data_IF_129056107651
#
_entry.id   IF_129056107651
#
_cell.length_a   1.000
_cell.length_b   1.000
_cell.length_c   1.000
_cell.angle_alpha   90.00
_cell.angle_beta   90.00
_cell.angle_gamma   90.00
#
_symmetry.space_group_name_H-M   'P 1'
#
loop_
_entity.id
_entity.type
_entity.pdbx_description
1 polymer ?
#
# COMPACT_ATOMS: atom_id res chain seq x y z
N UNK A 1 -0.64 -26.86 37.33
CA UNK A 1 -0.81 -25.61 36.14
C UNK A 1 1.01 -24.91 36.35
N UNK A 2 0.68 -24.48 37.88
CA UNK A 2 1.65 -23.74 38.57
C UNK A 2 3.13 -24.29 38.48
N UNK A 3 2.67 -25.91 38.48
CA UNK A 3 4.58 -26.55 38.91
C UNK A 3 4.77 -26.68 36.95
N UNK A 4 3.65 -27.08 36.16
CA UNK A 4 4.08 -27.05 34.90
C UNK A 4 4.68 -25.69 34.32
N UNK A 5 4.21 -24.53 34.58
CA UNK A 5 4.59 -23.37 34.79
C UNK A 5 6.11 -23.21 34.67
N UNK A 6 6.36 -23.49 36.31
CA UNK A 6 7.92 -23.33 36.92
C UNK A 6 8.70 -24.31 36.08
N UNK A 7 8.76 -25.79 35.62
CA UNK A 7 9.49 -26.66 34.93
C UNK A 7 9.57 -25.62 33.18
N UNK A 8 8.36 -25.22 32.60
CA UNK A 8 8.73 -24.54 31.06
C UNK A 8 9.88 -23.60 31.22
N UNK A 9 9.58 -22.52 32.29
CA UNK A 9 10.32 -21.57 32.87
C UNK A 9 11.68 -22.49 33.47
N UNK A 10 12.37 -22.94 34.34
CA UNK A 10 13.38 -23.00 34.67
C UNK A 10 13.84 -23.88 34.38
N UNK A 11 13.43 -25.06 33.86
CA UNK A 11 13.59 -26.38 33.51
C UNK A 11 14.19 -27.57 34.47
N UNK A 12 13.54 -27.00 35.57
CA UNK A 12 13.23 -27.75 37.26
C UNK A 12 12.32 -28.23 37.17
N UNK A 13 12.50 -29.63 38.31
CA UNK A 13 11.13 -29.81 39.20
C UNK A 13 10.81 -28.76 40.58
N UNK A 14 9.74 -28.16 40.51
CA UNK A 14 9.69 -27.00 41.95
C UNK A 14 9.69 -28.06 42.81
N UNK A 15 10.49 -28.03 44.24
CA UNK A 15 10.36 -28.41 45.14
C UNK A 15 9.01 -27.92 45.82
N UNK A 16 8.70 -28.35 46.92
CA UNK A 16 7.40 -28.27 48.14
C UNK A 16 7.52 -26.92 48.16
N UNK A 17 8.49 -26.48 48.91
CA UNK A 17 8.66 -25.04 49.47
C UNK A 17 8.63 -24.01 48.50
N UNK A 18 8.86 -23.87 46.91
CA UNK A 18 8.67 -23.15 45.55
C UNK A 18 7.16 -23.15 45.05
N UNK A 19 6.79 -24.60 45.55
CA UNK A 19 5.29 -24.50 44.70
C UNK A 19 4.22 -24.21 45.86
N UNK A 20 4.43 -23.76 47.30
CA UNK A 20 3.94 -23.15 48.04
C UNK A 20 3.88 -21.76 48.32
N UNK A 21 5.51 -21.35 47.91
CA UNK A 21 5.78 -19.83 47.38
C UNK A 21 4.80 -19.53 46.08
N UNK A 22 4.92 -20.17 45.37
CA UNK A 22 4.14 -19.83 43.76
C UNK A 22 2.78 -19.85 44.18
N UNK A 23 2.23 -20.71 44.47
CA UNK A 23 0.73 -21.18 45.04
C UNK A 23 0.13 -19.72 45.70
N UNK A 24 1.12 -19.29 46.94
CA UNK A 24 1.07 -17.94 47.63
C UNK A 24 0.82 -16.56 46.74
N UNK A 25 1.84 -16.82 46.24
CA UNK A 25 2.20 -15.60 45.14
C UNK A 25 0.89 -15.74 44.10
N UNK A 26 0.46 -16.26 43.77
CA UNK A 26 -0.77 -16.90 42.82
C UNK A 26 -1.75 -16.31 43.69
N UNK A 27 -2.05 -16.50 44.82
CA UNK A 27 -3.42 -16.54 45.16
C UNK A 27 -3.42 -14.57 45.39
N UNK A 28 -2.27 -14.42 45.75
CA UNK A 28 -2.22 -12.59 46.03
C UNK A 28 -2.45 -12.13 44.55
N UNK A 29 -1.73 -12.16 44.15
CA UNK A 29 -2.13 -12.10 42.82
C UNK A 29 -3.76 -11.98 42.36
N UNK A 30 -4.90 -13.02 42.66
CA UNK A 30 -6.14 -13.09 41.88
C UNK A 30 -6.49 -11.96 43.48
N UNK A 31 -6.43 -12.11 44.19
CA UNK A 31 -7.01 -11.46 45.66
C UNK A 31 -6.94 -9.86 44.73
N UNK A 32 -5.99 -9.21 44.20
CA UNK A 32 -5.75 -8.02 43.81
C UNK A 32 -6.58 -7.75 42.91
N UNK A 33 -6.28 -8.70 42.13
CA UNK A 33 -6.69 -8.70 40.67
C UNK A 33 -8.31 -8.92 40.54
N UNK A 34 -9.35 -10.02 41.48
CA UNK A 34 -10.15 -9.89 41.74
C UNK A 34 -10.81 -8.27 42.12
N UNK A 35 -9.92 -7.44 43.31
CA UNK A 35 -9.93 -6.20 43.85
C UNK A 35 -10.47 -5.17 42.77
N UNK A 36 -9.24 -5.17 42.06
CA UNK A 36 -9.19 -3.90 40.80
C UNK A 36 -10.48 -4.77 39.84
N UNK A 37 -10.89 -5.54 39.53
CA UNK A 37 -12.34 -5.81 39.14
C UNK A 37 -13.50 -5.17 39.42
N UNK A 38 -13.57 -5.44 41.01
CA UNK A 38 -14.49 -4.74 42.14
C UNK A 38 -14.23 -3.28 41.88
N UNK A 39 -13.55 -2.61 42.09
CA UNK A 39 -12.99 -1.08 41.75
C UNK A 39 -13.46 -0.05 40.29
N UNK A 40 -13.54 -1.22 39.35
CA UNK A 40 -14.18 -1.01 38.31
C UNK A 40 -12.44 -0.14 37.39
N UNK A 41 -11.05 -0.72 37.92
CA UNK A 41 -9.77 -0.22 37.54
C UNK A 41 -9.57 -0.82 35.78
N UNK A 42 -10.45 -2.09 35.10
CA UNK A 42 -10.33 -2.04 34.04
C UNK A 42 -11.39 -0.81 32.75
N UNK A 43 -12.64 -0.58 33.55
CA UNK A 43 -13.19 0.23 32.99
C UNK A 43 -12.68 1.88 32.17
N UNK A 44 -12.66 2.07 30.66
CA UNK A 44 -12.15 3.43 30.32
C UNK A 44 -10.57 3.87 29.90
N UNK A 45 -9.76 2.33 30.73
CA UNK A 45 -8.95 1.87 30.53
C UNK A 45 -8.25 1.28 29.08
N UNK A 46 -7.22 2.15 28.43
CA UNK A 46 -7.03 2.41 27.35
C UNK A 46 -6.20 0.96 27.18
N UNK A 47 -4.86 0.91 27.84
CA UNK A 47 -3.75 -0.35 27.88
C UNK A 47 -4.71 -1.69 28.32
N UNK A 48 -5.77 -1.47 28.82
CA UNK A 48 -6.58 -2.83 29.65
C UNK A 48 -7.31 -3.22 27.85
N UNK A 49 -8.06 -1.97 27.31
CA UNK A 49 -8.56 -2.31 26.05
C UNK A 49 -7.93 -2.90 24.71
N UNK A 50 -6.95 -2.23 24.89
CA UNK A 50 -5.47 -2.35 23.91
C UNK A 50 -5.44 -3.97 24.08
N UNK A 51 -5.00 -4.29 25.71
CA UNK A 51 -4.65 -5.73 25.46
C UNK A 51 -5.92 -6.45 25.11
N UNK A 52 -6.96 -6.36 25.52
CA UNK A 52 -8.25 -7.69 24.67
C UNK A 52 -8.09 -7.24 23.64
N UNK A 53 -8.25 -6.08 23.12
CA UNK A 53 -8.49 -6.21 21.35
C UNK A 53 -7.03 -7.23 20.83
N UNK A 54 -5.83 -6.93 21.53
CA UNK A 54 -4.49 -7.72 20.78
C UNK A 54 -4.58 -9.39 20.77
N UNK A 55 -5.29 -9.96 22.34
CA UNK A 55 -5.77 -11.03 22.73
C UNK A 55 -6.81 -11.84 21.32
N UNK A 56 -7.65 -11.02 21.62
CA UNK A 56 -8.99 -11.71 20.74
C UNK A 56 -8.31 -11.52 19.00
N UNK A 57 -7.65 -10.12 18.80
CA UNK A 57 -6.95 -10.69 17.50
C UNK A 57 -5.86 -11.67 17.36
N UNK A 58 -5.27 -12.36 18.12
CA UNK A 58 -4.23 -13.29 18.54
C UNK A 58 -5.03 -14.66 17.96
N UNK A 59 -6.30 -14.89 19.28
CA UNK A 59 -7.19 -16.04 19.12
C UNK A 59 -7.70 -16.17 17.06
N UNK A 60 -8.65 -14.91 16.75
CA UNK A 60 -8.69 -14.70 15.66
C UNK A 60 -7.85 -15.74 14.12
N UNK A 61 -6.10 -15.16 14.68
CA UNK A 61 -5.09 -15.23 13.07
C UNK A 61 -5.02 -16.95 13.98
N UNK A 62 -5.12 -17.31 14.93
CA UNK A 62 -4.61 -18.70 15.24
C UNK A 62 -5.59 -19.72 14.78
N UNK A 63 -6.83 -19.94 14.55
CA UNK A 63 -7.97 -20.86 13.45
C UNK A 63 -7.38 -20.80 12.02
N UNK A 64 -6.36 -20.36 12.26
CA UNK A 64 -6.39 -20.01 10.26
C UNK A 64 -4.74 -20.77 9.91
N UNK A 65 -4.84 -21.94 10.99
CA UNK A 65 -3.39 -22.30 10.64
C UNK A 65 -2.66 -23.07 9.31
N UNK A 66 -3.83 -23.50 8.65
CA UNK A 66 -3.69 -24.45 7.30
C UNK A 66 -3.79 -23.37 6.06
N UNK A 67 -2.13 -23.62 5.37
CA UNK A 67 -1.45 -23.33 3.86
C UNK A 67 -3.10 -22.89 3.14
N UNK A 68 -3.45 -22.08 2.56
CA UNK A 68 -4.25 -21.76 2.06
C UNK A 68 -4.21 -22.87 0.72
N UNK A 69 -4.73 -23.60 0.03
CA UNK A 69 -5.44 -24.26 -1.45
C UNK A 69 -4.42 -23.46 -2.58
N UNK A 70 -3.87 -23.98 -3.50
CA UNK A 70 -3.52 -22.95 -4.54
C UNK A 70 -4.56 -22.10 -5.05
N UNK A 71 -5.50 -23.10 -5.31
CA UNK A 71 -6.84 -23.11 -6.26
C UNK A 71 -7.36 -21.65 -5.67
N UNK A 72 -7.52 -21.41 -4.21
CA UNK A 72 -8.42 -20.48 -3.79
C UNK A 72 -7.01 -19.53 -4.27
N UNK A 73 -5.78 -19.12 -3.79
CA UNK A 73 -4.86 -18.18 -4.37
C UNK A 73 -4.89 -17.73 -5.48
N UNK A 74 -5.21 -18.58 -6.85
CA UNK A 74 -5.56 -18.24 -8.21
C UNK A 74 -6.61 -17.63 -8.33
N UNK A 75 -7.81 -18.22 -7.27
CA UNK A 75 -9.08 -17.11 -7.16
C UNK A 75 -8.75 -16.08 -6.97
N UNK A 76 -8.38 -15.72 -5.43
CA UNK A 76 -8.27 -14.81 -5.08
C UNK A 76 -7.24 -13.27 -5.86
N UNK A 77 -6.24 -13.71 -6.60
CA UNK A 77 -5.12 -13.55 -7.53
C UNK A 77 -6.14 -12.98 -8.63
N UNK A 78 -7.00 -13.84 -9.36
CA UNK A 78 -7.81 -12.91 -10.16
C UNK A 78 -8.96 -12.24 -9.93
N UNK A 79 -9.18 -12.20 -8.38
CA UNK A 79 -10.46 -11.08 -7.81
C UNK A 79 -9.64 -9.83 -7.59
N UNK A 80 -8.51 -9.66 -7.40
CA UNK A 80 -7.44 -8.56 -7.57
C UNK A 80 -6.38 -8.27 -8.35
N UNK A 81 -6.67 -8.79 -9.02
CA UNK A 81 -5.50 -8.36 -10.65
C UNK A 81 -4.92 -7.05 -11.14
N UNK A 82 -5.68 -6.37 -10.71
CA UNK A 82 -5.01 -4.72 -10.71
C UNK A 82 -3.95 -4.40 -9.34
N UNK A 83 -4.32 -5.58 -8.25
CA UNK A 83 -3.36 -5.44 -7.54
C UNK A 83 -1.78 -5.64 -7.87
N UNK A 84 -1.44 -6.61 -8.96
CA UNK A 84 -0.48 -7.45 -9.34
C UNK A 84 -0.13 -6.75 -10.85
N UNK A 85 -0.80 -5.82 -11.11
CA UNK A 85 -0.97 -5.15 -13.26
C UNK A 85 0.19 -3.91 -12.43
N UNK A 86 1.57 -3.83 -13.20
CA UNK A 86 2.27 -2.65 -13.41
C UNK A 86 1.15 -1.65 -13.81
N UNK A 87 0.74 -0.75 -13.68
CA UNK A 87 0.04 0.80 -14.31
C UNK A 87 1.09 1.04 -15.55
N UNK A 88 0.27 1.40 -16.58
CA UNK A 88 0.71 1.62 -17.82
C UNK A 88 1.42 3.32 -17.82
N UNK A 89 2.64 3.40 -17.97
CA UNK A 89 3.65 4.47 -17.97
C UNK A 89 4.25 5.31 -18.79
N UNK A 90 4.54 6.87 -18.53
CA UNK A 90 5.18 7.49 -19.88
C UNK A 90 6.49 7.99 -19.47
N UNK A 91 6.95 7.89 -20.39
CA UNK A 91 8.07 9.12 -20.23
C UNK A 91 8.12 10.21 -21.62
N UNK A 92 8.39 11.39 -21.10
CA UNK A 92 8.35 12.00 -22.00
C UNK A 92 9.45 13.77 -21.72
N UNK A 93 9.08 14.43 -22.52
CA UNK A 93 9.99 15.81 -22.46
C UNK A 93 8.33 16.46 -22.93
N UNK A 94 8.64 18.13 -22.29
CA UNK A 94 7.99 18.80 -22.33
C UNK A 94 7.99 20.12 -22.37
N UNK A 95 7.65 21.02 -23.31
CA UNK A 95 7.53 22.61 -23.25
C UNK A 95 6.42 22.93 -22.79
N UNK A 96 6.53 24.11 -21.67
CA UNK A 96 5.04 24.50 -21.58
C UNK A 96 5.31 26.09 -22.20
N UNK A 97 3.96 26.07 -22.18
CA UNK A 97 3.37 27.80 -22.73
C UNK A 97 2.22 28.02 -21.91
N UNK A 98 1.90 29.43 -21.86
CA UNK A 98 0.50 30.41 -21.08
C UNK A 98 -0.22 30.31 -21.74
N UNK A 99 -0.17 30.41 -22.93
CA UNK A 99 -1.26 30.91 -24.24
C UNK A 99 -1.08 29.52 -25.04
N UNK A 100 -2.05 29.06 -25.97
CA UNK A 100 -2.53 28.39 -27.04
C UNK A 100 -1.61 28.67 -27.65
N UNK A 101 -1.49 30.00 -28.54
CA UNK A 101 -1.41 30.70 -29.54
C UNK A 101 0.34 30.68 -30.03
N UNK A 102 0.80 30.51 -28.46
CA UNK A 102 2.68 30.38 -28.36
C UNK A 102 3.04 28.60 -28.37
N UNK A 103 2.06 28.48 -28.24
CA UNK A 103 2.51 26.65 -27.92
C UNK A 103 1.80 26.18 -29.83
N UNK A 104 1.00 26.68 -30.47
CA UNK A 104 1.12 26.32 -31.72
C UNK A 104 2.26 26.93 -32.47
N UNK A 105 2.72 27.86 -32.50
CA UNK A 105 3.71 28.76 -32.91
C UNK A 105 4.90 27.64 -32.95
N UNK A 106 5.26 27.69 -31.54
CA UNK A 106 6.74 26.51 -31.17
C UNK A 106 6.10 25.46 -31.90
N UNK A 107 5.20 24.27 -31.77
CA UNK A 107 5.20 23.36 -32.76
C UNK A 107 5.07 23.82 -34.35
N UNK A 108 5.09 24.63 -35.11
CA UNK A 108 5.43 25.00 -36.21
C UNK A 108 6.89 25.33 -36.57
N UNK A 109 7.61 26.02 -35.85
CA UNK A 109 8.76 26.20 -35.22
C UNK A 109 9.54 24.96 -35.56
N UNK A 110 8.94 24.07 -34.69
CA UNK A 110 9.83 22.73 -34.21
C UNK A 110 9.86 22.08 -35.67
N UNK A 111 8.51 21.65 -36.69
CA UNK A 111 8.25 21.42 -37.74
C UNK A 111 8.69 22.22 -38.53
N UNK A 112 9.36 22.63 -39.06
CA UNK A 112 10.15 23.12 -39.92
C UNK A 112 12.04 23.44 -39.37
N UNK A 113 12.38 22.61 -38.33
CA UNK A 113 13.47 22.05 -37.97
C UNK A 113 14.17 23.01 -37.24
N UNK A 114 13.60 23.82 -36.51
CA UNK A 114 14.21 25.22 -35.67
C UNK A 114 14.66 24.43 -34.51
N UNK A 115 15.44 25.06 -33.84
CA UNK A 115 16.24 24.22 -32.35
C UNK A 115 14.78 24.68 -31.17
N UNK A 116 14.67 23.78 -30.48
CA UNK A 116 13.21 23.85 -29.16
C UNK A 116 14.99 24.72 -28.21
N UNK A 117 16.14 24.80 -28.07
CA UNK A 117 16.38 25.64 -27.25
C UNK A 117 15.92 26.79 -27.01
N UNK A 118 15.34 27.43 -25.72
CA UNK A 118 14.85 28.49 -25.43
C UNK A 118 13.83 28.51 -25.92
N UNK A 119 12.98 27.47 -26.53
CA UNK A 119 11.55 27.39 -26.45
C UNK A 119 10.63 26.89 -25.57
N UNK A 120 9.57 27.26 -24.82
CA UNK A 120 8.74 27.56 -23.99
C UNK A 120 8.59 28.72 -22.88
N UNK A 121 7.77 28.58 -22.38
CA UNK A 121 7.59 29.97 -20.97
C UNK A 121 8.21 29.61 -20.00
N UNK A 122 8.50 30.29 -18.63
CA UNK A 122 9.72 29.67 -17.64
C UNK A 122 8.33 29.18 -16.72
N UNK A 123 8.48 27.98 -15.94
CA UNK A 123 7.82 27.14 -15.34
C UNK A 123 8.32 26.38 -14.22
N UNK A 124 7.72 26.46 -12.99
CA UNK A 124 8.36 25.35 -12.10
C UNK A 124 8.15 23.81 -12.09
N UNK A 125 7.88 23.48 -13.43
CA UNK A 125 7.35 22.24 -14.17
C UNK A 125 8.76 21.27 -14.22
N UNK A 126 8.96 20.10 -14.28
CA UNK A 126 10.34 19.62 -15.01
C UNK A 126 10.10 19.58 -16.18
N UNK A 127 11.48 19.87 -17.45
CA UNK A 127 11.31 19.86 -18.52
C UNK A 127 11.16 17.88 -18.86
N UNK A 128 11.28 17.29 -18.20
CA UNK A 128 11.47 15.67 -18.37
C UNK A 128 10.43 15.05 -17.57
N UNK A 129 10.11 14.18 -17.81
CA UNK A 129 9.33 12.81 -16.63
C UNK A 129 9.64 11.92 -17.00
N UNK A 130 10.12 10.83 -16.09
CA UNK A 130 10.56 9.41 -15.96
C UNK A 130 9.18 8.31 -16.20
N UNK A 131 9.08 7.35 -16.74
CA UNK A 131 8.28 6.57 -15.91
C UNK A 131 6.71 6.74 -14.88
N UNK A 132 6.27 7.96 -15.30
CA UNK A 132 4.80 8.43 -14.81
C UNK A 132 3.88 7.65 -14.99
N UNK A 133 2.97 7.07 -14.31
CA UNK A 133 1.62 6.56 -14.07
C UNK A 133 0.60 7.43 -14.30
N UNK A 134 -0.78 7.37 -15.12
CA UNK A 134 -1.59 8.09 -15.00
C UNK A 134 -2.04 9.07 -13.47
N UNK A 135 -2.03 8.39 -11.99
CA UNK A 135 -1.97 8.90 -11.24
C UNK A 135 -0.96 9.98 -10.69
N UNK A 136 -0.04 9.69 -11.05
CA UNK A 136 1.65 10.57 -10.69
C UNK A 136 1.20 11.92 -11.89
N UNK A 137 0.74 11.46 -13.05
CA UNK A 137 0.15 12.70 -14.19
C UNK A 137 -0.99 13.67 -13.64
N UNK A 138 -1.65 12.98 -13.65
CA UNK A 138 -3.28 13.47 -12.65
C UNK A 138 -2.69 14.56 -11.71
N UNK A 139 -1.95 13.63 -10.70
CA UNK A 139 -1.41 14.65 -9.37
C UNK A 139 -0.25 16.02 -9.98
N UNK A 140 0.37 15.88 -10.90
CA UNK A 140 1.58 16.59 -11.59
C UNK A 140 0.44 18.12 -12.04
N UNK A 141 -0.48 17.39 -13.57
CA UNK A 141 -0.80 18.39 -14.80
C UNK A 141 -2.36 18.92 -14.62
N UNK A 142 -3.35 17.88 -13.44
CA UNK A 142 -4.71 18.11 -13.47
C UNK A 142 -5.25 16.64 -14.19
N UNK A 143 -6.39 16.48 -13.66
CA UNK A 143 -6.75 15.53 -13.92
C UNK A 143 -7.22 15.28 -15.80
N UNK A 144 -7.37 14.39 -16.17
CA UNK A 144 -7.49 14.04 -17.57
C UNK A 144 -5.79 14.10 -18.66
N UNK A 145 -4.74 14.72 -18.01
CA UNK A 145 -3.76 15.18 -18.70
C UNK A 145 -3.81 13.97 -19.84
N UNK A 146 -3.38 12.42 -18.63
CA UNK A 146 -2.94 11.19 -19.06
C UNK A 146 -3.54 11.13 -20.38
N UNK A 147 -4.82 11.10 -20.59
CA UNK A 147 -5.52 10.82 -21.85
C UNK A 147 -5.32 11.19 -23.01
N UNK A 148 -5.24 12.25 -22.68
CA UNK A 148 -4.44 13.01 -24.10
C UNK A 148 -2.99 13.00 -24.65
N UNK A 149 -1.99 12.12 -23.44
CA UNK A 149 -1.09 11.31 -23.90
C UNK A 149 -1.08 10.08 -24.81
N UNK A 150 -2.37 9.62 -24.85
CA UNK A 150 -2.65 7.79 -25.64
C UNK A 150 -2.10 8.49 -27.31
N UNK A 151 -1.47 7.44 -27.95
CA UNK A 151 -1.73 7.63 -29.14
C UNK A 151 -0.95 8.67 -29.57
N UNK A 152 0.09 9.15 -28.64
CA UNK A 152 1.29 10.21 -29.10
C UNK A 152 2.46 9.38 -29.94
N UNK A 153 2.97 10.03 -30.88
CA UNK A 153 3.84 9.20 -31.33
C UNK A 153 5.45 9.33 -30.74
N UNK A 154 6.25 8.85 -30.49
CA UNK A 154 7.47 8.38 -29.86
C UNK A 154 8.42 9.32 -30.30
N UNK A 155 9.12 10.10 -30.21
CA UNK A 155 10.19 11.24 -30.64
C UNK A 155 9.72 12.69 -31.27
N UNK A 156 8.39 12.66 -31.32
CA UNK A 156 8.25 13.59 -32.15
C UNK A 156 7.05 14.49 -31.21
N UNK A 157 7.65 15.64 -31.56
CA UNK A 157 6.62 16.93 -30.62
C UNK A 157 5.05 16.88 -31.01
N UNK A 158 4.40 17.00 -29.99
CA UNK A 158 2.77 16.82 -30.47
C UNK A 158 1.96 17.79 -29.68
N UNK A 159 1.10 17.76 -29.45
CA UNK A 159 0.00 18.89 -28.92
C UNK A 159 -0.36 20.12 -29.72
N UNK A 160 -0.88 20.87 -29.43
CA UNK A 160 -0.98 22.13 -27.66
C UNK A 160 -1.63 20.88 -26.66
N UNK A 161 -1.48 20.29 -25.61
CA UNK A 161 -1.84 19.34 -24.37
C UNK A 161 -2.02 20.73 -23.58
N UNK A 162 -3.49 20.62 -23.04
CA UNK A 162 -3.76 21.07 -22.05
C UNK A 162 -3.92 20.84 -20.53
N UNK A 163 -3.27 20.96 -19.52
CA UNK A 163 -3.12 21.42 -18.19
C UNK A 163 -4.06 22.23 -17.51
N UNK A 164 -3.98 21.97 -16.48
CA UNK A 164 -3.99 22.67 -15.18
C UNK A 164 -3.46 24.07 -14.90
N UNK A 165 -2.24 24.26 -15.67
CA UNK A 165 -1.23 25.10 -15.90
C UNK A 165 -0.93 26.26 -17.12
N UNK A 166 -1.48 25.50 -18.15
CA UNK A 166 -1.81 26.03 -19.70
C UNK A 166 -1.62 24.79 -20.56
N UNK A 167 -0.40 25.13 -21.61
CA UNK A 167 -0.63 24.48 -22.46
C UNK A 167 1.02 23.61 -22.69
N UNK A 168 0.99 22.46 -23.23
CA UNK A 168 2.22 21.96 -23.35
C UNK A 168 2.44 21.32 -25.09
N UNK A 169 3.70 21.29 -25.19
CA UNK A 169 4.41 20.59 -26.47
C UNK A 169 5.24 19.31 -25.75
N UNK A 170 4.83 17.88 -26.29
CA UNK A 170 4.99 16.66 -25.76
C UNK A 170 5.83 16.23 -26.58
N UNK A 171 7.03 15.38 -26.18
CA UNK A 171 7.69 14.51 -26.73
C UNK A 171 7.65 13.28 -25.72
N UNK A 172 7.10 12.30 -26.53
CA UNK A 172 6.97 11.21 -25.64
C UNK A 172 8.69 10.22 -26.05
N UNK A 173 9.24 9.99 -24.69
CA UNK A 173 10.67 8.90 -25.46
C UNK A 173 10.20 7.67 -25.34
N UNK A 174 9.34 7.27 -24.28
CA UNK A 174 8.56 5.83 -24.14
C UNK A 174 7.93 5.60 -23.51
N UNK A 175 6.84 4.34 -23.79
CA UNK A 175 5.64 3.81 -23.01
C UNK A 175 5.53 2.44 -22.73
N UNK A 176 5.81 2.61 -21.65
CA UNK A 176 5.38 1.01 -20.97
C UNK A 176 3.92 0.89 -20.77
N UNK A 177 3.90 -0.39 -21.77
CA UNK A 177 2.23 -0.80 -21.56
C UNK A 177 2.00 -1.41 -20.12
N UNK A 178 0.63 -1.50 -19.30
CA UNK A 178 0.46 -2.10 -18.34
C UNK A 178 0.41 -3.77 -18.47
N UNK A 179 1.15 -3.95 -17.53
CA UNK A 179 1.59 -5.10 -17.16
C UNK A 179 1.46 -6.27 -16.17
N UNK A 180 0.59 -6.98 -16.47
CA UNK A 180 -0.22 -8.18 -15.57
C UNK A 180 1.20 -9.11 -15.48
N UNK A 181 1.90 -9.48 -13.86
CA UNK A 181 2.62 -9.97 -13.15
C UNK A 181 1.64 -11.63 -13.18
N UNK A 182 2.47 -12.63 -13.85
CA UNK A 182 1.85 -14.16 -13.90
C UNK A 182 1.84 -14.31 -12.78
N UNK A 183 0.81 -15.26 -12.41
CA UNK A 183 0.39 -15.90 -10.69
C UNK A 183 1.70 -16.76 -10.31
N UNK A 184 2.47 -17.08 -11.33
CA UNK A 184 3.64 -18.09 -10.38
C UNK A 184 4.84 -17.31 -10.19
N UNK A 185 4.39 -15.88 -10.74
CA UNK A 185 5.83 -15.05 -10.01
C UNK A 185 5.54 -14.51 -9.15
N UNK A 186 4.34 -13.85 -8.96
CA UNK A 186 3.81 -13.06 -7.74
C UNK A 186 2.94 -14.39 -6.74
N UNK A 187 2.83 -15.91 -6.80
CA UNK A 187 2.52 -16.62 -6.15
C UNK A 187 2.48 -15.97 -4.46
N UNK A 188 4.20 -16.01 -3.65
CA UNK A 188 4.39 -15.67 -2.54
C UNK A 188 3.42 -14.05 -1.94
N UNK A 189 3.66 -13.89 -3.20
CA UNK A 189 2.78 -12.26 -2.01
C UNK A 189 1.25 -12.34 -2.30
N UNK A 190 1.30 -13.15 -3.22
CA UNK A 190 -0.75 -13.83 -3.27
C UNK A 190 -1.07 -14.24 -2.14
N UNK A 191 -0.04 -15.32 -1.29
CA UNK A 191 -0.22 -16.05 -0.69
C UNK A 191 -0.19 -15.17 0.88
N UNK A 192 0.37 -14.26 0.89
CA UNK A 192 1.06 -13.24 2.07
C UNK A 192 -0.61 -12.08 1.64
N UNK A 193 -1.18 -11.52 0.65
CA UNK A 193 -1.79 -10.47 0.75
C UNK A 193 -3.15 -11.01 1.39
N UNK A 194 -3.49 -12.92 0.84
CA UNK A 194 -4.28 -13.37 1.13
C UNK A 194 -4.67 -13.80 2.50
N UNK A 195 -4.00 -13.71 3.10
CA UNK A 195 -3.73 -14.12 4.48
C UNK A 195 -4.06 -12.65 5.68
N UNK A 196 -3.59 -11.69 4.97
CA UNK A 196 -3.80 -10.32 5.59
C UNK A 196 -5.74 -9.86 5.32
N UNK A 197 -6.13 -10.27 3.96
CA UNK A 197 -7.63 -10.43 3.77
C UNK A 197 -8.15 -11.37 4.48
N UNK A 198 -7.62 -12.66 4.95
CA UNK A 198 -8.50 -12.97 6.08
C UNK A 198 -8.58 -12.77 6.90
N UNK A 199 -7.32 -12.39 7.95
CA UNK A 199 -6.63 -11.80 9.03
C UNK A 199 -8.20 -10.27 9.61
N UNK A 200 -8.46 -9.92 8.62
CA UNK A 200 -9.32 -8.38 8.00
C UNK A 200 -10.57 -8.90 8.62
N UNK A 201 -10.83 -10.12 7.60
CA UNK A 201 -12.14 -10.27 7.49
C UNK A 201 -12.55 -10.87 8.64
N UNK A 202 -11.61 -11.74 9.32
CA UNK A 202 -11.69 -12.57 10.74
C UNK A 202 -12.47 -11.34 11.47
N UNK A 203 -11.13 -10.31 11.61
CA UNK A 203 -11.37 -9.22 12.89
C UNK A 203 -13.10 -8.48 12.58
N UNK A 204 -13.40 -8.73 11.69
CA UNK A 204 -14.11 -7.72 10.90
C UNK A 204 -15.80 -8.70 11.55
N UNK A 205 -15.59 -10.09 11.66
CA UNK A 205 -16.98 -10.83 11.82
C UNK A 205 -17.15 -10.66 13.39
N UNK A 206 -15.83 -10.41 13.87
CA UNK A 206 -16.19 -10.01 16.02
C UNK A 206 -16.73 -8.93 15.95
N UNK A 207 -16.75 -7.91 15.10
CA UNK A 207 -17.23 -6.57 15.21
C UNK A 207 -18.96 -6.22 14.81
N UNK A 208 -19.37 -7.51 15.02
CA UNK A 208 -21.74 -7.46 14.67
C UNK A 208 -22.11 -7.12 16.23
#
# INVERSE_FOLDING_TARGET
RLAALWTTQTGLIATEAELNSLVQNWIKEEELYQEALRLGLDQEDSIVRRRLVQKLSFIAETEQTLAPEISTLETFYRNNIDDYTLPKRYSFRQLYFESLGSAQQALRDIGLGHDTSGLGDPTMLNASYAYRSAIDLNATFGFGFPDQLQGLEIAKWQGPIRSGFGYHLIQTTSVEPEQTSPFPTVQQQVAIDYRQYQQENARDAFVV
#
